data_IF_944337172923
#
_entry.id   IF_944337172923
#
_cell.length_a   1.000
_cell.length_b   1.000
_cell.length_c   1.000
_cell.angle_alpha   90.00
_cell.angle_beta   90.00
_cell.angle_gamma   90.00
#
_symmetry.space_group_name_H-M   'P 1'
#
loop_
_entity.id
_entity.type
_entity.pdbx_description
1 polymer ?
#
# COMPACT_ATOMS: atom_id res chain seq x y z
N UNK A 1 -17.98 -35.81 -1.56
CA UNK A 1 -19.20 -34.90 -0.26
C UNK A 1 -18.94 -34.34 -1.02
N UNK A 2 -20.30 -33.25 -1.34
CA UNK A 2 -20.39 -31.96 -1.48
C UNK A 2 -20.52 -30.75 -1.12
N UNK A 3 -19.58 -30.24 -1.10
CA UNK A 3 -19.90 -28.83 0.14
C UNK A 3 -20.86 -28.14 -0.07
N UNK A 4 -22.00 -27.97 0.90
CA UNK A 4 -22.65 -26.82 0.45
C UNK A 4 -22.40 -26.00 0.26
N UNK A 5 -22.42 -24.95 -0.74
CA UNK A 5 -22.26 -23.52 -1.11
C UNK A 5 -23.11 -22.87 -0.26
N UNK A 6 -22.73 -22.28 1.00
CA UNK A 6 -23.72 -21.34 2.28
C UNK A 6 -24.06 -20.01 0.91
N UNK A 7 -25.08 -20.60 0.26
CA UNK A 7 -26.41 -19.31 -0.38
C UNK A 7 -26.95 -18.68 1.25
N UNK A 8 -26.28 -17.63 1.20
CA UNK A 8 -27.25 -17.06 2.73
C UNK A 8 -28.32 -16.17 1.68
N UNK A 9 -29.31 -17.20 2.12
CA UNK A 9 -30.76 -16.75 1.93
C UNK A 9 -31.29 -15.31 3.03
N UNK A 10 -30.73 -14.55 2.59
CA UNK A 10 -31.37 -13.00 3.10
C UNK A 10 -31.19 -11.45 2.29
N UNK A 11 -32.07 -10.49 1.87
CA UNK A 11 -31.78 -10.07 1.24
C UNK A 11 -30.66 -8.84 2.00
N UNK A 12 -29.61 -8.80 0.99
CA UNK A 12 -28.42 -7.81 1.48
C UNK A 12 -29.75 -7.09 0.89
N UNK A 13 -29.76 -5.71 1.88
CA UNK A 13 -30.25 -4.57 1.44
C UNK A 13 -28.44 -3.88 0.71
N UNK A 14 -28.86 -3.54 -0.89
CA UNK A 14 -27.50 -3.22 -1.32
C UNK A 14 -27.05 -1.90 -0.67
N UNK A 15 -26.02 -1.89 -0.57
CA UNK A 15 -25.11 -1.02 0.40
C UNK A 15 -25.34 0.56 -0.14
N UNK A 16 -25.78 1.43 0.50
CA UNK A 16 -26.21 2.68 0.25
C UNK A 16 -25.08 3.64 0.08
N UNK A 17 -25.27 4.56 -0.86
CA UNK A 17 -24.29 5.70 -1.50
C UNK A 17 -23.29 5.96 -0.29
N UNK A 18 -23.67 6.32 0.73
CA UNK A 18 -22.51 6.57 1.59
C UNK A 18 -21.70 5.56 2.27
N UNK A 19 -22.31 4.36 2.53
CA UNK A 19 -21.15 3.24 2.81
C UNK A 19 -20.02 2.63 1.54
N UNK A 20 -20.80 3.15 0.52
CA UNK A 20 -19.64 3.19 -0.56
C UNK A 20 -18.82 4.08 -0.62
N UNK A 21 -18.35 5.44 -0.22
CA UNK A 21 -18.40 6.07 -0.07
C UNK A 21 -16.72 6.53 0.90
N UNK A 22 -17.67 5.86 2.37
CA UNK A 22 -17.01 5.49 3.09
C UNK A 22 -16.04 4.39 3.19
N UNK A 23 -16.24 3.40 1.86
CA UNK A 23 -15.12 2.08 2.43
C UNK A 23 -14.08 3.00 0.88
N UNK A 24 -14.47 3.67 -0.06
CA UNK A 24 -13.39 4.24 -0.82
C UNK A 24 -12.63 4.90 -0.24
N UNK A 25 -12.97 5.58 0.80
CA UNK A 25 -12.46 6.17 1.80
C UNK A 25 -10.89 5.52 2.89
N UNK A 26 -11.62 5.10 3.21
CA UNK A 26 -10.75 3.93 4.37
C UNK A 26 -10.03 2.87 3.24
N UNK A 27 -9.92 3.09 1.82
CA UNK A 27 -8.78 2.02 1.40
C UNK A 27 -8.24 2.99 0.74
N UNK A 28 -8.34 4.50 0.43
CA UNK A 28 -7.61 5.22 -0.09
C UNK A 28 -6.63 5.70 1.25
N UNK A 29 -7.33 5.62 2.72
CA UNK A 29 -6.05 6.02 4.00
C UNK A 29 -5.48 4.47 4.03
N UNK A 30 -5.96 3.63 3.68
CA UNK A 30 -4.93 2.39 3.35
C UNK A 30 -3.76 2.50 2.73
N UNK A 31 -4.33 2.73 1.66
CA UNK A 31 -3.22 3.07 0.37
C UNK A 31 -2.07 3.82 0.91
N UNK A 32 -2.21 5.19 1.32
CA UNK A 32 -1.54 6.48 1.79
C UNK A 32 -0.44 5.26 2.80
N UNK A 33 -1.14 4.82 3.99
CA UNK A 33 -1.23 4.00 4.67
C UNK A 33 0.50 2.85 4.73
N UNK A 34 0.03 1.83 3.85
CA UNK A 34 0.66 1.13 3.24
C UNK A 34 2.12 1.86 2.23
N UNK A 35 1.97 3.03 1.43
CA UNK A 35 2.71 3.66 0.47
C UNK A 35 4.21 4.03 1.55
N UNK A 36 3.40 4.81 2.79
CA UNK A 36 4.39 5.48 3.90
C UNK A 36 4.75 4.34 4.38
N UNK A 37 4.39 3.55 4.80
CA UNK A 37 5.41 2.37 5.35
C UNK A 37 6.22 1.78 4.36
N UNK A 38 6.06 1.30 3.30
CA UNK A 38 6.85 0.29 2.30
C UNK A 38 7.82 1.37 1.75
N UNK A 39 7.67 2.76 2.05
CA UNK A 39 8.82 3.78 1.68
C UNK A 39 9.78 3.80 2.28
N UNK A 40 9.41 3.87 3.98
CA UNK A 40 10.18 4.40 4.90
C UNK A 40 10.85 2.45 5.16
N UNK A 41 10.05 1.75 5.01
CA UNK A 41 11.38 0.33 5.44
C UNK A 41 12.12 -0.02 4.46
N UNK A 42 11.42 0.52 2.98
CA UNK A 42 12.84 0.55 1.98
C UNK A 42 13.97 1.65 2.25
N UNK A 43 13.43 3.22 2.39
CA UNK A 43 14.28 3.78 2.65
C UNK A 43 15.16 3.48 3.74
N UNK A 44 14.52 3.55 5.08
CA UNK A 44 15.08 3.52 6.21
C UNK A 44 15.55 2.25 7.07
N UNK A 45 15.28 1.04 6.42
CA UNK A 45 15.73 -0.29 6.61
C UNK A 45 16.26 -0.87 5.67
N UNK A 46 15.85 -0.99 4.42
CA UNK A 46 17.15 -1.76 3.15
C UNK A 46 18.35 -0.82 2.94
N UNK A 47 18.03 0.51 2.28
CA UNK A 47 19.08 1.13 2.17
C UNK A 47 20.01 2.11 3.21
N UNK A 48 19.38 2.13 4.00
CA UNK A 48 19.95 2.55 5.44
C UNK A 48 21.38 1.35 6.21
N UNK A 49 20.73 0.53 5.73
CA UNK A 49 21.63 -0.93 6.08
C UNK A 49 22.39 -1.06 5.23
N UNK A 50 23.05 -0.77 3.80
CA UNK A 50 23.37 -1.13 2.90
C UNK A 50 24.48 0.24 2.45
N UNK A 51 23.59 1.73 2.81
CA UNK A 51 24.62 2.63 2.34
C UNK A 51 25.36 3.45 3.41
N UNK A 52 24.83 3.51 4.81
CA UNK A 52 24.83 3.76 5.82
C UNK A 52 23.71 5.34 5.95
N UNK A 53 23.88 5.70 7.12
CA UNK A 53 23.06 6.80 7.17
C UNK A 53 23.68 7.97 6.50
N UNK A 54 24.74 8.15 6.21
CA UNK A 54 25.65 9.57 5.42
C UNK A 54 25.44 9.69 3.95
N UNK A 55 25.86 8.37 3.14
CA UNK A 55 25.00 8.34 2.31
C UNK A 55 23.83 8.77 1.60
N UNK A 56 22.95 8.47 2.91
CA UNK A 56 21.05 8.56 3.01
C UNK A 56 21.01 9.83 2.74
N UNK A 57 21.33 10.11 3.83
CA UNK A 57 21.15 11.71 4.11
C UNK A 57 21.69 12.84 2.32
N UNK A 58 22.76 12.49 2.18
CA UNK A 58 23.10 13.32 0.74
C UNK A 58 22.48 13.01 -0.46
N UNK A 59 21.71 11.56 -0.88
CA UNK A 59 20.73 11.01 -1.53
C UNK A 59 19.60 11.68 -1.11
N UNK A 60 18.94 12.01 0.40
CA UNK A 60 17.92 12.70 0.45
C UNK A 60 17.70 14.43 0.24
N UNK A 61 18.98 15.07 0.14
CA UNK A 61 19.45 16.34 0.24
C UNK A 61 19.33 16.95 -1.60
N UNK A 62 19.93 15.55 -2.06
CA UNK A 62 20.03 15.36 -3.90
C UNK A 62 18.61 15.32 -4.28
N UNK A 63 17.69 15.01 -3.22
CA UNK A 63 16.63 14.54 -4.37
C UNK A 63 16.60 13.18 -5.50
N UNK A 64 17.87 12.79 -5.30
CA UNK A 64 18.10 10.99 -6.02
C UNK A 64 16.99 10.38 -5.76
N UNK A 65 16.42 10.04 -4.44
CA UNK A 65 15.74 9.27 -4.03
C UNK A 65 14.08 9.22 -4.35
N UNK A 66 13.99 10.30 -4.59
CA UNK A 66 12.48 11.03 -5.04
C UNK A 66 12.09 9.91 -6.59
N UNK A 67 13.13 9.97 -7.15
CA UNK A 67 13.08 9.32 -9.07
C UNK A 67 13.41 7.83 -8.70
N UNK A 68 13.41 7.25 -7.87
CA UNK A 68 13.51 5.87 -7.89
C UNK A 68 12.63 4.74 -8.72
N UNK A 69 12.92 3.90 -9.76
CA UNK A 69 12.45 3.25 -10.56
C UNK A 69 12.12 2.06 -9.35
N UNK A 70 13.22 1.54 -8.78
CA UNK A 70 13.08 0.33 -7.72
C UNK A 70 11.49 0.32 -6.99
N UNK A 71 11.84 1.96 -5.88
CA UNK A 71 10.94 2.05 -5.00
C UNK A 71 10.00 2.30 -5.58
N UNK A 72 9.06 3.16 -7.14
CA UNK A 72 7.86 3.44 -7.74
C UNK A 72 7.69 1.59 -8.06
N UNK A 73 8.22 0.79 -8.57
CA UNK A 73 7.74 -0.67 -8.94
C UNK A 73 7.35 -1.43 -7.87
N UNK A 74 7.86 -1.51 -6.63
CA UNK A 74 7.47 -2.21 -5.68
C UNK A 74 6.24 -1.20 -4.97
N UNK A 75 6.23 -0.15 -4.80
CA UNK A 75 4.90 0.75 -4.46
C UNK A 75 3.65 0.37 -5.06
N UNK A 76 4.06 0.18 -6.70
CA UNK A 76 2.90 -0.33 -7.73
C UNK A 76 2.55 -2.18 -7.59
N UNK A 77 3.42 -2.65 -7.36
CA UNK A 77 3.18 -3.70 -6.81
C UNK A 77 2.83 -4.08 -4.96
N UNK A 78 3.25 -3.56 -4.30
CA UNK A 78 2.46 -3.27 -2.92
C UNK A 78 0.70 -2.89 -2.74
N UNK A 79 0.25 -1.76 -3.63
CA UNK A 79 -0.74 -1.27 -3.93
C UNK A 79 -1.44 -2.10 -4.73
N UNK A 80 -1.07 -2.66 -5.65
CA UNK A 80 -1.84 -3.80 -6.50
C UNK A 80 -1.68 -5.08 -5.57
N UNK A 81 -1.19 -5.52 -4.80
CA UNK A 81 -1.13 -6.52 -3.71
C UNK A 81 -2.23 -6.42 -2.80
N UNK A 82 -2.79 -5.15 -2.65
CA UNK A 82 -3.89 -4.69 -1.66
C UNK A 82 -5.22 -4.42 -2.02
N UNK A 83 -5.41 -4.75 -3.82
CA UNK A 83 -6.59 -4.67 -4.08
C UNK A 83 -6.80 -5.98 -5.16
N UNK A 84 -6.10 -7.03 -4.70
CA UNK A 84 -5.98 -8.30 -5.85
C UNK A 84 -6.79 -9.01 -4.84
#
# INVERSE_FOLDING_TARGET
MSKSALQPAGDFPKAGFWKRMAAIFYDFMLCIALIMVVTMLYQQGILRMIYGSEALQEMAESRMLDIDPVLSTLLFFSVFAFFA
#
